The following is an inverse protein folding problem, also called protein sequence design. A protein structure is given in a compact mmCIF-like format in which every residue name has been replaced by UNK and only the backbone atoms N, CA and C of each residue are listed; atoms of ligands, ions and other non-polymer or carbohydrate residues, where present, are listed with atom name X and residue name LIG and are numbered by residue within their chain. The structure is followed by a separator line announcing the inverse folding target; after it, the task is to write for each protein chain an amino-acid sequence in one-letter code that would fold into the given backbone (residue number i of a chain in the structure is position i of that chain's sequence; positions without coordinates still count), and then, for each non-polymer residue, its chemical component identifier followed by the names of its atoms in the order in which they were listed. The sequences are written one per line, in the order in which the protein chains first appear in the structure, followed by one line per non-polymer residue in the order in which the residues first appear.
data_IF_103369215538
#
_entry.id   IF_103369215538
#
_cell.length_a   1.000
_cell.length_b   1.000
_cell.length_c   1.000
_cell.angle_alpha   90.00
_cell.angle_beta   90.00
_cell.angle_gamma   90.00
#
_symmetry.space_group_name_H-M   'P 1'
#
loop_
_entity.id
_entity.type
_entity.pdbx_description
1 polymer ?
#
# COMPACT_ATOMS: atom_id res chain seq x y z
N UNK A 1 9.47 -22.24 5.54
CA UNK A 1 8.57 -22.77 4.66
C UNK A 1 8.59 -24.46 4.48
N UNK A 2 7.88 -25.31 4.26
CA UNK A 2 8.14 -26.79 4.60
C UNK A 2 7.32 -27.38 3.45
N UNK A 3 8.21 -28.37 1.95
CA UNK A 3 7.91 -28.92 1.35
C UNK A 3 7.89 -30.01 1.47
N UNK A 4 6.68 -30.91 0.55
CA UNK A 4 6.23 -32.46 1.05
C UNK A 4 6.43 -33.24 -0.29
N UNK A 5 6.75 -34.03 -0.59
CA UNK A 5 7.21 -34.60 -2.03
C UNK A 5 8.15 -35.99 -1.95
N UNK A 6 8.12 -36.42 -3.27
CA UNK A 6 9.43 -37.56 -3.02
C UNK A 6 10.35 -36.92 -4.07
N UNK A 7 11.38 -37.40 -3.78
CA UNK A 7 13.06 -37.15 -3.98
C UNK A 7 13.28 -35.67 -3.56
N UNK A 8 12.61 -34.91 -2.59
CA UNK A 8 13.23 -33.65 -1.86
C UNK A 8 14.56 -33.15 -1.37
N UNK A 9 15.17 -35.19 -0.73
CA UNK A 9 16.74 -35.06 -0.73
C UNK A 9 17.59 -34.70 -2.36
N UNK A 10 17.09 -34.25 -3.08
CA UNK A 10 17.53 -34.14 -4.60
C UNK A 10 17.73 -32.46 -5.11
N UNK A 11 16.89 -31.51 -4.15
CA UNK A 11 16.77 -30.22 -4.04
C UNK A 11 17.85 -29.64 -4.12
N UNK A 12 18.43 -28.94 -5.03
CA UNK A 12 19.53 -28.29 -5.00
C UNK A 12 19.82 -26.48 -4.47
N UNK A 13 18.70 -26.04 -4.79
CA UNK A 13 18.11 -24.91 -4.94
C UNK A 13 16.96 -24.17 -4.47
N UNK A 14 16.12 -23.58 -4.26
CA UNK A 14 14.73 -22.77 -4.17
C UNK A 14 15.34 -21.42 -4.84
N UNK A 15 13.97 -21.40 -5.53
CA UNK A 15 13.69 -19.70 -6.10
C UNK A 15 12.34 -19.39 -5.30
N UNK A 16 12.49 -18.24 -5.04
CA UNK A 16 11.21 -17.96 -3.99
C UNK A 16 11.43 -16.51 -4.93
N UNK A 17 9.54 -15.38 -5.03
CA UNK A 17 9.90 -14.30 -5.70
C UNK A 17 10.45 -13.56 -5.29
N UNK A 18 11.43 -12.06 -5.58
CA UNK A 18 11.95 -11.30 -4.49
C UNK A 18 13.14 -11.79 -4.08
N UNK A 19 13.52 -13.16 -3.86
CA UNK A 19 14.45 -13.51 -3.09
C UNK A 19 16.10 -14.01 -3.69
N UNK A 20 15.70 -14.16 -5.22
CA UNK A 20 16.78 -14.99 -5.90
C UNK A 20 16.62 -16.33 -5.20
N UNK A 21 18.30 -17.22 -5.68
CA UNK A 21 17.92 -18.78 -5.54
C UNK A 21 18.55 -18.82 -4.23
N UNK A 22 17.90 -19.58 -3.28
CA UNK A 22 17.96 -20.01 -1.82
C UNK A 22 19.02 -21.42 -1.55
N UNK A 23 20.16 -21.82 -1.29
CA UNK A 23 20.94 -22.89 -1.43
C UNK A 23 20.74 -23.27 0.24
N UNK A 24 20.49 -22.98 1.11
CA UNK A 24 20.29 -23.25 2.63
C UNK A 24 19.20 -23.76 2.68
N UNK A 25 19.03 -24.94 2.69
CA UNK A 25 17.82 -25.89 2.53
C UNK A 25 17.84 -27.26 3.74
N UNK A 26 17.63 -26.93 4.26
CA UNK A 26 17.24 -28.04 5.79
C UNK A 26 16.44 -29.36 5.04
N UNK A 27 17.35 -30.55 4.59
CA UNK A 27 17.03 -31.77 4.49
C UNK A 27 16.73 -32.76 5.26
N UNK A 28 15.00 -32.69 6.03
CA UNK A 28 14.18 -33.29 7.20
C UNK A 28 14.59 -34.91 6.37
N UNK A 29 14.31 -35.53 5.19
CA UNK A 29 14.09 -36.83 4.49
C UNK A 29 14.14 -36.98 2.90
N UNK A 30 14.01 -37.76 2.54
CA UNK A 30 13.68 -37.89 0.87
C UNK A 30 12.68 -37.20 0.73
N UNK A 31 11.16 -37.12 1.47
CA UNK A 31 10.19 -36.75 1.27
C UNK A 31 9.46 -35.28 1.90
N UNK A 32 11.04 -34.55 2.26
CA UNK A 32 10.52 -33.49 3.48
C UNK A 32 11.87 -32.47 3.47
N UNK A 33 11.82 -31.77 3.02
CA UNK A 33 12.96 -30.22 3.23
C UNK A 33 12.17 -29.07 3.87
N UNK A 34 12.74 -28.32 4.58
CA UNK A 34 12.45 -26.81 4.71
C UNK A 34 13.43 -25.65 4.44
N UNK A 35 12.94 -24.60 4.11
CA UNK A 35 13.58 -23.34 3.95
C UNK A 35 13.00 -22.31 4.61
N UNK A 36 13.96 -21.21 5.60
CA UNK A 36 13.64 -20.24 5.83
C UNK A 36 13.41 -19.09 5.12
N UNK A 37 11.85 -18.82 4.92
CA UNK A 37 11.69 -17.57 3.90
C UNK A 37 12.43 -16.39 4.31
N UNK A 38 13.21 -15.93 3.28
CA UNK A 38 13.60 -14.28 3.43
C UNK A 38 12.69 -13.47 3.72
N UNK A 39 13.13 -12.22 3.99
CA UNK A 39 12.01 -10.82 4.19
C UNK A 39 11.72 -10.25 3.01
N UNK A 40 12.55 -10.36 2.01
CA UNK A 40 12.21 -9.85 0.80
C UNK A 40 11.49 -10.73 -0.26
N UNK A 41 10.88 -11.95 0.29
CA UNK A 41 10.19 -12.67 -0.13
C UNK A 41 8.74 -12.04 -0.89
N UNK A 42 8.38 -11.98 -2.21
CA UNK A 42 7.41 -11.47 -2.85
C UNK A 42 6.26 -12.42 -3.17
N UNK A 43 5.00 -11.97 -2.74
CA UNK A 43 4.04 -13.24 -3.71
C UNK A 43 4.59 -14.29 -4.74
N UNK A 44 4.08 -15.29 -4.98
CA UNK A 44 4.12 -16.00 -6.33
C UNK A 44 4.74 -17.30 -6.22
N UNK A 45 4.85 -18.00 -7.50
CA UNK A 45 5.28 -19.32 -7.55
C UNK A 45 6.95 -19.64 -6.84
N UNK A 46 6.98 -20.54 -6.21
CA UNK A 46 8.22 -21.45 -6.07
C UNK A 46 8.71 -22.46 -7.17
N UNK A 47 9.92 -21.99 -7.30
CA UNK A 47 10.61 -22.92 -8.13
C UNK A 47 11.33 -23.62 -7.20
N UNK A 48 11.82 -24.99 -7.41
CA UNK A 48 12.65 -26.13 -7.06
C UNK A 48 14.01 -26.53 -8.01
N UNK A 49 15.01 -26.30 -7.69
CA UNK A 49 15.76 -26.59 -8.73
C UNK A 49 15.99 -28.40 -8.50
N UNK A 50 16.29 -29.34 -9.37
CA UNK A 50 17.08 -30.50 -9.11
C UNK A 50 18.00 -30.64 -10.69
N UNK A 51 19.19 -31.82 -10.29
CA UNK A 51 19.69 -31.88 -10.85
C UNK A 51 19.35 -32.27 -12.60
N UNK A 52 17.73 -32.40 -12.85
CA UNK A 52 17.14 -33.04 -13.82
C UNK A 52 16.55 -32.16 -14.41
N UNK A 53 16.14 -31.30 -13.59
CA UNK A 53 15.47 -29.57 -14.21
C UNK A 53 14.50 -28.92 -12.81
N UNK A 54 13.66 -28.16 -13.49
CA UNK A 54 13.03 -27.38 -12.60
C UNK A 54 11.72 -27.74 -12.63
N UNK A 55 11.10 -28.32 -10.80
CA UNK A 55 9.64 -27.52 -10.67
C UNK A 55 9.09 -26.48 -9.97
N UNK A 56 8.38 -25.65 -10.43
CA UNK A 56 7.44 -25.18 -9.97
C UNK A 56 6.40 -25.42 -9.00
N UNK A 57 5.67 -24.73 -7.88
CA UNK A 57 4.24 -25.19 -7.09
C UNK A 57 3.60 -24.90 -7.69
N UNK A 58 2.27 -25.24 -7.62
CA UNK A 58 1.12 -25.03 -8.57
C UNK A 58 -0.08 -23.91 -8.17
N UNK A 59 0.12 -23.50 -6.62
CA UNK A 59 -0.03 -22.49 -6.00
C UNK A 59 1.08 -21.47 -5.53
N UNK A 60 0.66 -20.44 -5.85
CA UNK A 60 1.70 -19.14 -5.03
C UNK A 60 1.56 -18.79 -3.51
N UNK A 61 2.79 -19.25 -3.02
CA UNK A 61 2.74 -18.49 -1.83
C UNK A 61 1.90 -17.35 -1.47
N UNK A 62 1.54 -17.10 -0.43
CA UNK A 62 0.94 -15.87 -0.16
C UNK A 62 1.83 -15.51 1.62
N UNK A 63 1.67 -14.34 1.76
CA UNK A 63 1.87 -13.83 3.06
C UNK A 63 1.14 -14.28 4.03
N UNK A 64 1.32 -14.48 5.11
CA UNK A 64 0.64 -14.71 6.85
C UNK A 64 1.42 -13.54 7.34
N UNK A 65 2.41 -12.69 7.42
CA UNK A 65 2.93 -12.02 8.02
C UNK A 65 1.84 -10.87 8.50
N UNK A 66 1.72 -10.39 9.90
CA UNK A 66 0.20 -9.47 10.18
C UNK A 66 1.19 -8.11 9.65
N UNK A 67 0.39 -7.68 8.91
CA UNK A 67 0.66 -6.40 8.92
C UNK A 67 0.04 -5.52 9.47
N UNK A 68 0.24 -4.87 10.05
CA UNK A 68 0.18 -4.00 11.22
C UNK A 68 0.42 -2.22 11.26
N UNK A 69 -0.81 -1.38 11.32
CA UNK A 69 -0.70 0.16 11.13
C UNK A 69 -1.04 0.15 12.66
N UNK A 70 0.10 1.14 12.78
CA UNK A 70 0.04 1.97 14.59
C UNK A 70 -0.05 3.14 14.47
N UNK A 71 0.20 3.93 13.60
CA UNK A 71 -0.14 5.29 13.60
C UNK A 71 0.01 6.22 11.92
N UNK A 72 -0.92 6.97 11.65
CA UNK A 72 -0.98 7.92 10.64
C UNK A 72 -1.01 8.76 11.49
N UNK A 73 0.15 9.91 10.63
CA UNK A 73 0.24 11.28 11.34
C UNK A 73 0.85 12.09 9.99
N UNK A 74 0.24 13.52 9.63
CA UNK A 74 -0.74 13.68 10.85
C UNK A 74 -1.72 13.83 10.58
N UNK A 75 -2.47 13.68 11.36
CA UNK A 75 -4.08 13.52 11.46
C UNK A 75 -4.86 14.69 12.46
N UNK A 76 -6.02 15.57 11.72
CA UNK A 76 -5.56 16.17 10.25
C UNK A 76 -4.76 16.03 9.58
N UNK A 77 -5.10 16.04 8.34
CA UNK A 77 -4.17 16.46 7.49
C UNK A 77 -4.92 17.24 6.20
N UNK A 78 -4.05 17.72 5.41
CA UNK A 78 -4.72 18.51 4.39
C UNK A 78 -4.13 17.62 3.00
N UNK A 79 -4.91 18.05 2.10
CA UNK A 79 -4.90 17.69 0.33
C UNK A 79 -2.96 18.14 0.46
N UNK A 80 -2.60 17.16 -0.61
CA UNK A 80 -0.88 17.97 -0.90
C UNK A 80 0.15 17.52 0.18
N UNK A 81 -0.43 17.90 1.32
CA UNK A 81 0.89 17.23 2.61
C UNK A 81 1.05 15.98 2.48
N UNK A 82 2.27 15.26 3.34
CA UNK A 82 2.71 14.14 3.89
C UNK A 82 2.22 13.40 4.57
N UNK A 83 1.54 12.40 4.16
CA UNK A 83 1.09 11.15 5.45
C UNK A 83 2.12 10.07 5.70
N UNK A 84 2.22 9.92 6.68
CA UNK A 84 3.31 8.98 7.45
C UNK A 84 2.52 7.97 7.59
N UNK A 85 2.31 6.98 8.11
CA UNK A 85 2.05 5.88 8.17
C UNK A 85 3.28 4.68 8.70
N UNK A 86 2.98 4.40 9.89
CA UNK A 86 4.17 3.96 11.12
C UNK A 86 3.45 2.36 11.32
N UNK A 87 4.56 0.88 11.60
CA UNK A 87 3.53 -0.10 11.99
C UNK A 87 4.46 -1.24 11.33
N UNK A 88 4.21 -2.35 10.73
CA UNK A 88 5.23 -3.72 10.79
C UNK A 88 4.85 -4.28 9.41
N UNK A 89 5.56 -4.49 8.69
CA UNK A 89 5.63 -5.43 7.57
C UNK A 89 5.07 -4.63 6.24
N UNK A 90 5.11 -3.18 6.36
CA UNK A 90 4.62 -2.38 5.54
C UNK A 90 5.51 -2.38 4.57
N UNK A 91 6.06 -2.64 3.99
CA UNK A 91 7.26 -3.18 3.02
C UNK A 91 6.81 -4.50 1.68
N UNK A 92 5.03 -4.67 2.19
CA UNK A 92 4.49 -5.60 1.39
C UNK A 92 3.36 -4.82 0.89
N UNK A 93 2.86 -3.48 1.17
CA UNK A 93 1.73 -2.63 0.72
C UNK A 93 2.43 -2.33 -0.50
N UNK A 94 1.35 -2.30 -1.48
CA UNK A 94 1.20 -2.18 -2.71
C UNK A 94 0.81 -0.96 -3.18
N UNK A 95 -0.71 -0.45 -2.28
CA UNK A 95 -1.12 0.39 -2.41
C UNK A 95 -1.68 1.48 -1.06
N UNK A 96 -1.47 2.53 -0.84
CA UNK A 96 -2.61 3.01 -0.08
C UNK A 96 -3.91 4.07 -0.45
N UNK A 97 -4.93 3.34 -0.20
CA UNK A 97 -6.46 3.95 -1.04
C UNK A 97 -7.24 4.68 0.06
N UNK A 98 -7.22 5.82 -0.24
CA UNK A 98 -8.05 6.97 0.42
C UNK A 98 -9.62 6.92 0.11
N UNK A 99 -10.08 7.51 1.22
CA UNK A 99 -11.65 7.23 0.92
C UNK A 99 -12.25 7.58 -0.63
N UNK A 100 -13.21 7.17 -1.07
CA UNK A 100 -14.07 7.05 -1.84
C UNK A 100 -12.87 6.26 -3.40
N UNK A 101 -12.00 5.30 -2.75
CA UNK A 101 -11.68 4.39 -3.87
C UNK A 101 -10.18 5.26 -4.27
N UNK A 102 -9.85 5.50 -3.97
CA UNK A 102 -8.51 6.88 -3.99
C UNK A 102 -7.45 6.79 -3.82
N UNK A 103 -6.71 5.68 -4.87
CA UNK A 103 -5.78 4.62 -4.53
C UNK A 103 -4.06 5.52 -5.34
N UNK A 104 -3.18 5.27 -4.31
CA UNK A 104 -1.87 5.96 -4.69
C UNK A 104 -1.08 4.31 -4.82
N UNK A 105 -0.22 4.16 -5.78
CA UNK A 105 0.47 2.80 -5.91
C UNK A 105 1.84 3.44 -5.63
N UNK A 106 2.46 2.26 -4.84
CA UNK A 106 4.50 1.98 -4.63
C UNK A 106 4.87 2.78 -5.00
N UNK A 107 5.20 3.19 -6.61
CA UNK A 107 5.82 4.16 -7.63
C UNK A 107 5.78 5.77 -6.92
N UNK A 108 4.15 5.75 -6.36
CA UNK A 108 4.45 7.02 -5.85
C UNK A 108 4.48 7.13 -4.44
N UNK A 109 5.31 6.38 -3.73
CA UNK A 109 5.87 6.58 -2.38
C UNK A 109 6.58 7.14 -2.18
N UNK A 110 6.54 8.57 -1.41
CA UNK A 110 8.05 8.86 -0.91
C UNK A 110 9.02 8.53 -0.51
N UNK A 111 8.63 7.59 0.47
CA UNK A 111 9.31 6.11 0.99
C UNK A 111 8.39 5.22 1.55
N UNK A 112 8.77 4.14 1.06
CA UNK A 112 8.96 2.84 1.62
C UNK A 112 9.67 2.11 2.27
N UNK A 113 9.27 1.52 3.89
CA UNK A 113 10.06 0.74 4.24
C UNK A 113 9.03 -0.38 4.96
N UNK A 114 10.23 -1.27 5.41
CA UNK A 114 9.44 -2.52 6.44
C UNK A 114 8.21 -1.65 7.64
N UNK A 115 8.71 -0.32 8.23
CA UNK A 115 8.08 0.38 9.52
C UNK A 115 7.42 1.55 9.22
N UNK A 116 7.81 1.91 8.14
CA UNK A 116 6.82 3.05 7.38
C UNK A 116 6.86 3.19 6.19
N UNK A 117 5.70 3.94 5.83
CA UNK A 117 5.32 4.48 4.56
C UNK A 117 4.87 6.44 4.56
N UNK A 118 5.78 6.90 4.04
CA UNK A 118 5.46 8.33 3.03
C UNK A 118 4.63 8.30 1.92
N UNK A 119 3.12 8.64 1.84
CA UNK A 119 2.80 9.40 0.45
C UNK A 119 2.14 10.47 0.74
N UNK A 120 2.14 11.25 -0.70
CA UNK A 120 1.31 12.47 -0.34
C UNK A 120 -0.30 12.12 -0.94
N UNK A 121 -0.77 12.93 0.20
CA UNK A 121 -2.95 13.19 0.46
C UNK A 121 -2.72 13.15 -1.21
N UNK A 122 -3.63 13.25 -2.08
CA UNK A 122 -4.12 13.07 -3.06
C UNK A 122 -5.27 14.56 -2.94
N UNK A 123 -5.44 15.65 -3.64
CA UNK A 123 -6.17 16.62 -3.81
C UNK A 123 -7.57 16.33 -3.67
N UNK A 124 -7.87 15.58 -4.05
CA UNK A 124 -9.24 14.79 -4.16
C UNK A 124 -9.93 13.79 -2.79
N UNK A 125 -9.35 13.85 -1.88
CA UNK A 125 -9.04 13.24 -0.47
C UNK A 125 -10.24 13.69 -0.06
N UNK A 126 -10.53 12.77 0.64
CA UNK A 126 -12.03 13.59 1.78
C UNK A 126 -11.67 12.35 2.68
N UNK A 127 -12.50 13.05 4.00
CA UNK A 127 -12.54 12.06 5.42
C UNK A 127 -13.06 10.90 5.47
N UNK A 128 -12.34 10.08 5.43
CA UNK A 128 -12.95 8.87 5.71
C UNK A 128 -11.56 7.78 6.24
N UNK A 129 -12.08 6.45 6.15
CA UNK A 129 -10.83 5.27 6.34
C UNK A 129 -9.60 5.02 5.22
N UNK A 130 -8.65 4.81 5.84
CA UNK A 130 -7.47 4.72 4.38
C UNK A 130 -7.29 3.08 4.93
N UNK A 131 -7.22 2.58 3.36
CA UNK A 131 -7.14 1.27 3.62
C UNK A 131 -5.49 0.57 2.50
N UNK A 132 -4.56 -0.31 3.05
CA UNK A 132 -3.66 -0.61 2.79
C UNK A 132 -3.77 -1.80 1.66
N UNK A 133 -3.01 -2.08 0.75
CA UNK A 133 -3.27 -3.04 0.09
C UNK A 133 -2.12 -3.87 -0.39
N UNK A 134 -2.07 -5.59 -0.28
CA UNK A 134 -0.35 -5.85 -0.36
C UNK A 134 -0.71 -6.49 -2.06
N UNK A 135 -1.43 -5.95 -2.81
CA UNK A 135 -1.37 -5.69 -4.30
C UNK A 135 -1.85 -4.84 -5.12
N UNK A 136 -1.82 -4.66 -6.07
CA UNK A 136 -2.27 -3.18 -6.88
C UNK A 136 -3.56 -3.87 -7.71
N UNK A 137 -4.51 -2.93 -7.11
CA UNK A 137 -5.83 -2.94 -7.93
C UNK A 137 -5.67 -3.11 -9.46
N UNK A 138 -4.73 -2.96 -10.45
CA UNK A 138 -5.13 -3.29 -11.52
C UNK A 138 -4.39 -5.05 -11.68
N UNK A 139 -4.02 -5.64 -10.68
CA UNK A 139 -3.50 -7.07 -11.04
C UNK A 139 -4.91 -7.49 -10.59
N UNK A 140 -5.88 -8.06 -11.20
CA UNK A 140 -7.24 -8.73 -10.86
C UNK A 140 -6.76 -10.13 -10.61
N UNK A 141 -5.72 -10.75 -10.84
CA UNK A 141 -5.74 -12.23 -10.50
C UNK A 141 -4.82 -12.19 -9.22
N UNK A 142 -4.31 -11.02 -8.48
CA UNK A 142 -3.87 -11.05 -6.99
C UNK A 142 -5.14 -11.42 -5.89
N UNK A 143 -4.65 -11.72 -4.87
CA UNK A 143 -5.53 -11.88 -4.18
C UNK A 143 -4.97 -10.49 -3.03
N UNK A 144 -5.61 -9.72 -2.76
CA UNK A 144 -5.38 -8.72 -2.23
C UNK A 144 -5.94 -8.79 -0.36
N UNK A 145 -4.98 -8.58 0.56
CA UNK A 145 -5.10 -8.32 1.56
C UNK A 145 -5.31 -7.14 2.16
N UNK A 146 -6.61 -6.62 2.40
CA UNK A 146 -6.81 -5.01 2.68
C UNK A 146 -6.43 -4.98 3.99
N UNK A 147 -6.21 -4.04 4.80
CA UNK A 147 -5.98 -3.66 5.91
C UNK A 147 -6.50 -2.24 5.95
N UNK A 148 -7.57 -2.01 6.77
CA UNK A 148 -8.08 -0.86 6.92
C UNK A 148 -7.69 0.31 8.19
N UNK A 149 -7.55 1.33 8.20
CA UNK A 149 -7.02 2.54 8.91
C UNK A 149 -8.31 3.29 9.32
N UNK A 150 -8.71 3.32 10.57
CA UNK A 150 -10.11 4.23 10.59
C UNK A 150 -9.78 6.10 10.99
N UNK A 151 -10.73 6.73 10.43
CA UNK A 151 -10.64 8.02 11.02
C UNK A 151 -9.85 9.22 10.65
N UNK A 152 -9.07 8.76 9.60
CA UNK A 152 -8.46 10.48 8.74
C UNK A 152 -9.20 11.12 8.73
N UNK A 153 -8.87 12.24 9.33
CA UNK A 153 -9.65 13.50 8.82
C UNK A 153 -8.75 14.77 7.71
N UNK A 154 -9.51 14.73 7.04
CA UNK A 154 -8.99 15.79 5.54
C UNK A 154 -9.50 16.88 5.54
N UNK A 155 -8.51 18.15 5.71
CA UNK A 155 -9.31 19.12 6.21
C UNK A 155 -9.20 19.84 4.79
N UNK A 156 -10.99 20.37 4.40
CA UNK A 156 -11.00 20.93 3.32
C UNK A 156 -11.12 22.39 3.18
N UNK A 157 -11.43 23.27 2.51
CA UNK A 157 -11.79 25.06 2.82
C UNK A 157 -12.99 25.10 2.98
N UNK A 158 -13.16 25.73 3.81
CA UNK A 158 -14.86 26.43 4.19
C UNK A 158 -14.98 27.50 4.01
N UNK A 159 -15.62 28.29 3.23
CA UNK A 159 -16.18 29.65 3.00
C UNK A 159 -17.53 29.94 4.44
N UNK A 160 -17.08 31.08 4.89
CA UNK A 160 -18.35 31.48 5.94
C UNK A 160 -19.27 32.16 5.44
N UNK A 161 -20.48 31.81 5.66
CA UNK A 161 -21.67 32.33 4.95
C UNK A 161 -22.56 33.11 5.61
N UNK A 162 -22.94 34.17 4.81
CA UNK A 162 -23.31 34.10 3.71
C UNK A 162 -22.28 35.13 2.97
N UNK A 163 -22.49 34.41 1.98
CA UNK A 163 -21.34 35.68 1.06
C UNK A 163 -22.57 36.77 0.60
N UNK A 164 -21.70 38.13 0.94
CA UNK A 164 -22.76 39.00 0.25
C UNK A 164 -22.66 39.21 -1.25
N UNK A 165 -23.34 38.71 -2.20
CA UNK A 165 -23.22 39.37 -3.65
C UNK A 165 -23.98 39.99 -4.24
N UNK A 166 -24.71 40.84 -3.13
CA UNK A 166 -25.94 41.73 -3.78
C UNK A 166 -25.62 42.73 -4.21
N UNK A 167 -26.40 43.27 -5.27
CA UNK A 167 -26.30 44.74 -5.89
C UNK A 167 -24.45 44.76 -6.45
N UNK A 168 -23.84 43.93 -6.85
CA UNK A 168 -22.41 43.69 -7.58
C UNK A 168 -22.69 44.49 -8.75
N UNK A 169 -21.71 45.20 -9.37
CA UNK A 169 -21.58 45.91 -10.84
C UNK A 169 -19.81 44.61 -11.26
N UNK A 170 -20.58 44.55 -12.75
CA UNK A 170 -18.94 44.49 -12.68
C UNK A 170 -17.40 45.40 -12.58
N UNK A 171 -16.83 44.80 -12.20
CA UNK A 171 -15.24 45.01 -11.22
C UNK A 171 -15.18 45.56 -9.98
N UNK A 172 -16.46 45.60 -9.44
CA UNK A 172 -16.83 45.51 -7.75
C UNK A 172 -15.36 44.28 -7.34
N UNK A 173 -15.16 44.22 -6.32
CA UNK A 173 -14.44 43.51 -5.43
C UNK A 173 -15.56 42.41 -4.40
N UNK A 174 -15.00 41.03 -4.88
CA UNK A 174 -15.72 40.51 -3.85
C UNK A 174 -14.96 39.69 -2.60
N UNK A 175 -15.17 39.65 -1.14
CA UNK A 175 -14.57 39.42 -0.40
C UNK A 175 -14.98 37.77 -0.26
N UNK A 176 -14.39 36.94 -0.04
CA UNK A 176 -14.61 35.70 0.65
C UNK A 176 -13.74 35.65 1.32
N UNK A 177 -14.53 35.32 2.83
CA UNK A 177 -14.16 34.64 3.91
C UNK A 177 -13.82 33.31 4.21
N UNK A 178 -13.43 32.85 5.15
CA UNK A 178 -13.56 31.13 5.34
C UNK A 178 -12.37 30.66 6.21
N UNK A 179 -12.06 29.42 5.84
CA UNK A 179 -10.74 29.00 6.87
C UNK A 179 -10.13 27.89 5.79
N UNK A 180 -8.87 27.75 5.76
CA UNK A 180 -7.99 26.91 4.87
C UNK A 180 -8.26 27.28 3.62
N UNK A 181 -8.48 28.54 2.84
CA UNK A 181 -8.51 29.39 1.59
C UNK A 181 -7.68 29.17 0.82
N UNK A 182 -6.20 28.90 1.46
CA UNK A 182 -4.94 28.72 0.75
C UNK A 182 -5.31 27.22 -0.08
N UNK A 183 -5.63 26.44 0.07
CA UNK A 183 -6.38 24.97 -0.81
C UNK A 183 -7.50 25.43 -1.64
N UNK A 184 -7.52 26.49 -2.26
CA UNK A 184 -8.65 26.61 -3.13
C UNK A 184 -8.03 27.42 -4.46
N UNK A 185 -8.07 26.48 -5.59
CA UNK A 185 -7.21 27.04 -6.22
C UNK A 185 -8.22 27.19 -7.59
N UNK A 186 -9.31 27.36 -7.91
CA UNK A 186 -10.30 27.67 -8.42
C UNK A 186 -11.54 28.37 -8.09
N UNK A 187 -12.10 29.34 -8.43
CA UNK A 187 -13.22 30.05 -7.95
C UNK A 187 -13.79 30.29 -9.51
N UNK A 188 -15.41 29.73 -9.64
CA UNK A 188 -16.24 29.47 -10.41
C UNK A 188 -17.17 30.61 -10.07
N UNK A 189 -17.43 31.49 -10.84
CA UNK A 189 -18.81 32.55 -10.53
C UNK A 189 -20.24 31.83 -11.46
N UNK A 190 -21.21 32.41 -10.79
CA UNK A 190 -22.33 31.70 -11.85
C UNK A 190 -22.56 32.34 -13.14
#
# INVERSE_FOLDING_TARGET
LRFLGSGMDKIQSISIPGCGEITDIEVISANEIRVTVPQTAEVGYVTLKTPTGEITTKTKITYTEPIGVETITPNPVKPGEVLVIKGEYLNLIKEVIFFEELPVGEDDFIAHSRKEIQVKVPMEARTGDVTLADASSEDSDALRNLIHVKGLVVILPSVEAPLDLTAKKPGDEIVVKGKDLDLVNIVKMP
#
